data_IF_402500871038
#
_entry.id   IF_402500871038
#
_cell.length_a   1.000
_cell.length_b   1.000
_cell.length_c   1.000
_cell.angle_alpha   90.00
_cell.angle_beta   90.00
_cell.angle_gamma   90.00
#
_symmetry.space_group_name_H-M   'P 1'
#
loop_
_entity.id
_entity.type
_entity.pdbx_description
1 polymer ?
#
# COMPACT_ATOMS: atom_id res chain seq x y z
N UNK A 1 10.18 -5.82 -12.03
CA UNK A 1 10.84 -4.76 -11.35
C UNK A 1 9.81 -3.86 -10.85
N UNK A 2 8.80 -3.04 -11.59
CA UNK A 2 7.78 -1.75 -11.25
C UNK A 2 6.93 -2.26 -10.39
N UNK A 3 6.44 -4.02 -10.47
CA UNK A 3 4.98 -4.17 -9.89
C UNK A 3 5.69 -4.56 -8.66
N UNK A 4 6.86 -5.18 -8.10
CA UNK A 4 7.56 -5.08 -7.03
C UNK A 4 7.83 -4.20 -5.77
N UNK A 5 8.00 -3.05 -6.30
CA UNK A 5 8.59 -1.35 -5.97
C UNK A 5 6.88 -0.97 -5.63
N UNK A 6 6.28 -1.04 -6.62
CA UNK A 6 4.70 -0.79 -6.62
C UNK A 6 4.17 -1.58 -4.82
N UNK A 7 4.35 -2.85 -5.00
CA UNK A 7 3.68 -3.67 -3.92
C UNK A 7 4.23 -2.93 -2.56
N UNK A 8 5.56 -2.88 -2.32
CA UNK A 8 5.94 -2.57 -1.37
C UNK A 8 5.63 -0.63 -1.12
N UNK A 9 5.60 -0.12 -1.83
CA UNK A 9 4.85 1.20 -1.59
C UNK A 9 3.26 1.10 -1.30
N UNK A 10 2.86 0.28 -1.99
CA UNK A 10 1.45 0.02 -1.16
C UNK A 10 1.35 -0.45 0.27
N UNK A 11 2.03 -1.48 0.31
CA UNK A 11 2.48 -2.10 1.71
C UNK A 11 2.71 -0.98 3.10
N UNK A 12 3.52 0.04 2.48
CA UNK A 12 4.49 0.91 3.59
C UNK A 12 3.07 2.17 3.66
N UNK A 13 2.06 2.30 2.68
CA UNK A 13 0.70 3.01 2.94
C UNK A 13 -0.50 2.49 3.97
N UNK A 14 -0.48 1.06 3.85
CA UNK A 14 -1.31 0.09 4.69
C UNK A 14 -0.40 0.13 6.04
N UNK A 15 0.48 -0.25 6.13
CA UNK A 15 1.26 0.25 7.65
C UNK A 15 1.14 1.46 7.95
N UNK A 16 1.39 2.36 7.42
CA UNK A 16 0.94 3.76 8.19
C UNK A 16 -0.37 4.02 7.75
N UNK A 17 -1.45 3.85 7.62
CA UNK A 17 -2.65 3.80 7.85
C UNK A 17 -3.20 2.90 9.48
N UNK A 18 -2.49 1.70 9.35
CA UNK A 18 -2.66 1.18 10.62
C UNK A 18 -2.11 2.02 11.92
N UNK A 19 -0.71 2.69 11.15
CA UNK A 19 -0.02 3.04 12.68
C UNK A 19 -0.92 4.38 12.98
N UNK A 20 -1.33 5.14 11.97
CA UNK A 20 -2.34 6.41 12.36
C UNK A 20 -3.85 5.81 12.98
N UNK A 21 -4.37 4.91 13.12
CA UNK A 21 -5.18 4.17 13.40
C UNK A 21 -6.54 4.75 12.32
N UNK A 22 -6.66 5.09 11.02
CA UNK A 22 -6.73 5.48 10.12
C UNK A 22 -7.49 3.86 9.02
N UNK A 23 -8.42 3.88 8.38
CA UNK A 23 -8.98 3.10 7.81
C UNK A 23 -9.21 3.06 6.19
N UNK A 24 -8.44 2.85 4.85
CA UNK A 24 -8.57 3.47 3.88
C UNK A 24 -9.68 3.38 3.10
N UNK A 25 -10.63 4.08 2.24
CA UNK A 25 -11.43 4.33 1.83
C UNK A 25 -11.94 2.91 1.48
N UNK A 26 -11.18 2.00 0.50
CA UNK A 26 -11.47 0.92 -0.09
C UNK A 26 -11.68 -0.42 0.82
N UNK A 27 -11.46 -0.49 2.15
CA UNK A 27 -11.91 -1.16 2.89
C UNK A 27 -13.19 -1.05 3.59
N UNK A 28 -13.83 0.43 3.29
CA UNK A 28 -15.28 0.35 3.54
C UNK A 28 -16.41 -0.25 2.64
N UNK A 29 -16.99 -1.13 3.50
CA UNK A 29 -18.13 -1.71 2.72
C UNK A 29 -19.45 -1.65 3.17
N UNK A 30 -20.33 -1.29 2.31
CA UNK A 30 -21.40 -0.86 2.37
C UNK A 30 -22.84 -1.86 3.37
N UNK A 31 -23.05 -0.89 4.20
CA UNK A 31 -24.26 -1.26 4.87
C UNK A 31 -25.42 -0.89 4.84
N UNK A 32 -26.26 -1.92 4.82
CA UNK A 32 -27.55 -1.15 4.79
C UNK A 32 -28.11 -0.45 6.08
N UNK A 33 -27.55 0.25 6.88
CA UNK A 33 -27.97 0.62 7.70
C UNK A 33 -26.24 1.35 7.82
N UNK A 34 -27.04 3.22 7.91
CA UNK A 34 -25.57 3.87 8.85
C UNK A 34 -25.59 3.66 10.25
N UNK A 35 -26.04 3.56 10.90
CA UNK A 35 -26.25 3.20 12.59
C UNK A 35 -25.30 2.00 12.77
N UNK A 36 -25.21 1.17 11.76
CA UNK A 36 -24.00 0.11 12.00
C UNK A 36 -22.42 0.34 11.63
N UNK A 37 -22.42 1.87 10.54
CA UNK A 37 -21.11 2.11 10.09
C UNK A 37 -20.35 2.61 11.65
N UNK A 38 -20.79 3.15 12.70
CA UNK A 38 -20.34 3.57 13.27
C UNK A 38 -20.46 2.39 14.91
N UNK A 39 -20.57 0.90 14.28
CA UNK A 39 -20.85 0.15 15.67
C UNK A 39 -19.42 -0.46 15.51
N UNK A 40 -19.07 -0.94 16.87
CA UNK A 40 -17.64 -1.57 17.19
C UNK A 40 -17.07 -2.55 16.35
N UNK A 41 -18.69 -2.98 15.94
CA UNK A 41 -18.55 -4.85 15.36
C UNK A 41 -18.21 -4.50 14.09
N UNK A 42 -18.76 -3.08 12.83
CA UNK A 42 -18.21 -2.76 11.98
C UNK A 42 -16.36 -2.26 11.64
N UNK A 43 -16.20 -1.28 12.87
CA UNK A 43 -14.73 -1.24 13.05
C UNK A 43 -13.68 -2.17 13.33
N UNK A 44 -14.01 -3.02 13.94
CA UNK A 44 -13.35 -4.41 14.37
C UNK A 44 -13.04 -5.59 13.07
N UNK A 45 -14.19 -5.19 12.14
CA UNK A 45 -14.17 -5.66 10.85
C UNK A 45 -13.31 -4.78 9.47
N UNK A 46 -13.56 -3.76 9.78
CA UNK A 46 -12.48 -2.96 8.84
C UNK A 46 -11.11 -2.95 9.25
N UNK A 47 -10.97 -3.22 10.97
CA UNK A 47 -9.71 -2.87 11.16
C UNK A 47 -9.07 -5.01 10.70
N UNK A 48 -10.03 -6.08 10.85
CA UNK A 48 -9.34 -7.13 10.29
C UNK A 48 -9.08 -7.31 8.80
N UNK A 49 -9.67 -6.55 8.08
CA UNK A 49 -9.50 -6.79 6.99
C UNK A 49 -8.65 -5.57 6.46
N UNK A 50 -7.82 -4.72 6.93
CA UNK A 50 -6.75 -4.41 7.09
C UNK A 50 -5.93 -4.81 7.01
N UNK A 51 -5.67 -5.53 8.57
CA UNK A 51 -5.12 -6.71 8.88
C UNK A 51 -4.17 -7.87 7.67
N UNK A 52 -5.54 -7.98 7.05
CA UNK A 52 -5.75 -9.19 6.15
C UNK A 52 -4.68 -8.58 4.55
N UNK A 53 -5.35 -7.67 4.14
CA UNK A 53 -4.26 -6.83 3.64
C UNK A 53 -3.15 -6.81 3.35
N UNK A 54 -2.61 -5.77 4.53
CA UNK A 54 -1.24 -5.99 5.01
C UNK A 54 -0.59 -7.42 4.53
N UNK A 55 -1.17 -8.28 4.98
CA UNK A 55 -0.77 -10.16 4.99
C UNK A 55 -0.75 -10.29 3.35
N UNK A 56 -1.65 -10.50 2.57
CA UNK A 56 -1.41 -10.33 1.21
C UNK A 56 -0.63 -10.02 0.25
N UNK A 57 -0.27 -8.60 0.80
CA UNK A 57 0.46 -7.57 0.47
C UNK A 57 1.77 -8.25 0.69
N UNK A 58 2.74 -8.37 1.92
CA UNK A 58 3.01 -9.10 2.35
C UNK A 58 3.62 -10.00 1.30
N UNK A 59 2.91 -11.25 1.40
CA UNK A 59 2.71 -12.64 0.17
C UNK A 59 3.09 -12.30 -0.44
N UNK A 60 2.40 -11.47 -1.50
CA UNK A 60 2.66 -10.85 -2.54
C UNK A 60 4.04 -10.22 -3.43
N UNK A 61 4.33 -9.55 -2.33
CA UNK A 61 6.31 -8.73 -2.10
C UNK A 61 6.77 -10.10 -2.20
N UNK A 62 6.60 -11.36 -1.28
CA UNK A 62 7.52 -12.02 -1.54
C UNK A 62 7.89 -12.72 -2.92
N UNK A 63 6.62 -13.42 -3.26
CA UNK A 63 6.57 -13.87 -4.66
C UNK A 63 7.42 -13.02 -5.65
N UNK A 64 6.47 -11.90 -5.63
CA UNK A 64 7.43 -10.87 -6.72
C UNK A 64 8.93 -10.67 -6.72
N UNK A 65 9.70 -10.72 -5.15
CA UNK A 65 11.02 -10.88 -5.00
C UNK A 65 11.99 -11.95 -5.96
N UNK A 66 10.81 -13.17 -5.69
CA UNK A 66 11.57 -14.22 -6.04
C UNK A 66 11.41 -14.46 -7.52
N UNK A 67 10.31 -13.68 -8.54
CA UNK A 67 9.98 -13.88 -9.91
C UNK A 67 11.01 -12.75 -10.74
N UNK A 68 11.55 -11.83 -9.56
CA UNK A 68 12.38 -10.38 -10.07
C UNK A 68 13.59 -11.45 -9.98
N UNK A 69 14.29 -11.56 -8.27
CA UNK A 69 15.77 -12.59 -8.23
C UNK A 69 15.94 -13.47 -9.62
N UNK A 70 14.45 -14.44 -10.00
CA UNK A 70 15.00 -15.72 -11.10
C UNK A 70 15.01 -14.92 -12.37
N UNK A 71 13.61 -13.76 -12.99
CA UNK A 71 14.69 -12.91 -13.90
C UNK A 71 15.77 -12.70 -13.89
N UNK A 72 16.66 -12.38 -12.96
CA UNK A 72 17.89 -10.81 -12.66
C UNK A 72 18.99 -12.59 -13.04
N UNK A 73 18.73 -13.86 -12.06
CA UNK A 73 19.57 -14.78 -12.80
C UNK A 73 19.64 -15.11 -13.86
N UNK A 74 18.41 -15.67 -14.79
CA UNK A 74 18.65 -15.47 -15.80
C UNK A 74 19.22 -14.74 -17.02
N UNK A 75 19.05 -13.50 -16.90
CA UNK A 75 19.64 -11.91 -17.35
C UNK A 75 20.75 -12.45 -17.00
N UNK A 76 21.59 -12.36 -15.79
CA UNK A 76 22.98 -12.24 -15.58
C UNK A 76 23.86 -13.39 -16.15
N UNK A 77 23.07 -14.83 -16.45
CA UNK A 77 23.75 -15.29 -17.24
C UNK A 77 23.63 -15.78 -18.50
N UNK A 78 23.08 -14.86 -19.24
CA UNK A 78 23.34 -14.51 -20.73
C UNK A 78 23.97 -13.41 -21.25
N UNK A 79 24.08 -12.03 -19.93
CA UNK A 79 25.13 -11.38 -20.60
C UNK A 79 26.53 -10.96 -19.13
N UNK A 80 27.00 -10.07 -19.79
CA UNK A 80 28.01 -10.13 -19.20
C UNK A 80 27.95 -8.75 -17.72
N UNK A 81 28.28 -9.55 -17.06
CA UNK A 81 27.81 -8.55 -14.94
C UNK A 81 27.61 -7.09 -15.52
N UNK A 82 28.72 -6.59 -16.41
CA UNK A 82 27.90 -4.85 -16.60
C UNK A 82 27.14 -4.43 -17.22
N UNK A 83 26.72 -5.41 -18.57
CA UNK A 83 25.62 -5.34 -19.47
C UNK A 83 24.11 -5.59 -18.15
N UNK A 84 24.59 -6.65 -17.95
CA UNK A 84 23.21 -7.16 -16.44
C UNK A 84 22.80 -5.54 -15.73
N UNK A 85 24.02 -5.23 -15.26
CA UNK A 85 24.23 -3.89 -14.19
C UNK A 85 23.18 -2.49 -14.93
N UNK A 86 23.90 -2.21 -15.98
CA UNK A 86 23.29 -1.48 -16.86
C UNK A 86 22.04 -1.71 -17.27
N UNK A 87 21.67 -2.76 -17.61
CA UNK A 87 19.98 -3.36 -18.35
C UNK A 87 18.64 -3.03 -17.00
N UNK A 88 19.67 -3.55 -15.39
CA UNK A 88 18.84 -3.39 -14.92
C UNK A 88 18.61 -1.67 -14.06
N UNK A 89 19.55 -0.87 -14.51
CA UNK A 89 19.69 0.28 -14.11
C UNK A 89 18.75 1.21 -14.79
N UNK A 90 18.80 1.06 -16.59
CA UNK A 90 17.86 1.35 -17.04
C UNK A 90 16.43 1.30 -17.07
N UNK A 91 16.13 -0.04 -16.61
CA UNK A 91 14.67 -0.79 -15.84
C UNK A 91 14.54 0.24 -14.96
N UNK A 92 15.08 0.40 -13.73
CA UNK A 92 15.03 1.42 -12.82
C UNK A 92 14.58 2.93 -13.17
N UNK A 93 15.33 3.26 -13.63
CA UNK A 93 15.19 4.54 -14.24
C UNK A 93 13.99 5.02 -14.94
N UNK A 94 13.72 3.96 -15.71
CA UNK A 94 11.82 4.07 -16.64
C UNK A 94 11.11 4.19 -15.92
N UNK A 95 11.23 3.13 -14.30
CA UNK A 95 10.11 2.58 -13.54
C UNK A 95 10.33 4.15 -12.41
N UNK A 96 11.02 4.82 -12.19
CA UNK A 96 11.27 6.38 -11.07
C UNK A 96 10.21 6.95 -11.33
N UNK A 97 10.24 7.89 -12.09
CA UNK A 97 8.60 9.03 -12.49
C UNK A 97 7.26 8.20 -12.07
N UNK A 98 7.06 6.66 -12.64
CA UNK A 98 6.03 6.42 -11.88
C UNK A 98 5.85 5.57 -10.28
N UNK A 99 6.59 5.47 -9.74
CA UNK A 99 7.50 5.33 -8.92
C UNK A 99 7.00 6.68 -7.70
N UNK A 100 7.87 7.31 -8.13
CA UNK A 100 7.45 8.89 -7.17
C UNK A 100 5.78 9.11 -7.26
N UNK A 101 5.33 9.33 -8.90
CA UNK A 101 4.01 9.96 -8.84
C UNK A 101 3.13 8.60 -8.10
N UNK A 102 3.31 7.60 -7.71
CA UNK A 102 2.52 6.69 -7.19
C UNK A 102 2.42 7.03 -5.64
N UNK A 103 3.81 7.03 -5.11
CA UNK A 103 4.79 7.68 -3.62
C UNK A 103 3.63 8.72 -3.32
N UNK A 104 3.89 9.68 -4.52
CA UNK A 104 3.31 10.81 -3.96
C UNK A 104 1.49 10.91 -3.76
N UNK A 105 0.56 10.29 -5.11
CA UNK A 105 -0.59 9.94 -4.34
C UNK A 105 -0.80 9.27 -3.45
N UNK A 106 0.03 8.15 -2.82
CA UNK A 106 -0.17 7.84 -1.35
C UNK A 106 -0.32 9.11 -0.68
N UNK A 107 1.08 9.12 -0.27
CA UNK A 107 0.86 10.59 0.64
C UNK A 107 -0.12 11.24 1.13
N UNK A 108 -0.22 11.87 -0.65
CA UNK A 108 -1.62 12.70 -0.27
C UNK A 108 -3.02 11.84 0.07
N UNK A 109 -3.24 10.85 -0.30
CA UNK A 109 -4.37 9.68 0.38
C UNK A 109 -3.96 9.70 2.15
N UNK A 110 -3.20 9.49 2.38
CA UNK A 110 -2.61 9.60 4.04
C UNK A 110 -3.01 10.84 4.69
N UNK A 111 -2.29 11.85 4.24
CA UNK A 111 -2.60 13.25 4.34
C UNK A 111 -3.90 13.30 4.24
N UNK A 112 -4.79 12.99 3.76
CA UNK A 112 -6.57 13.14 3.89
C UNK A 112 -6.86 12.63 4.68
N UNK A 113 -6.40 11.17 4.65
CA UNK A 113 -7.29 10.27 5.85
C UNK A 113 -7.03 10.84 7.27
N UNK A 114 -5.68 11.19 7.32
CA UNK A 114 -5.15 11.58 8.92
C UNK A 114 -6.32 13.07 9.48
N UNK A 115 -6.33 14.00 8.16
CA UNK A 115 -6.97 15.23 8.51
C UNK A 115 -8.57 15.05 8.41
N UNK A 116 -9.02 14.01 7.92
CA UNK A 116 -10.73 13.03 8.09
C UNK A 116 -10.46 13.02 9.44
N UNK A 117 -9.74 12.55 9.95
CA UNK A 117 -9.98 11.75 11.61
C UNK A 117 -9.61 12.81 12.64
N UNK A 118 -9.01 13.25 12.42
CA UNK A 118 -8.94 14.99 13.27
C UNK A 118 -10.20 16.01 13.33
N UNK A 119 -11.44 15.85 12.53
CA UNK A 119 -12.41 16.46 12.31
C UNK A 119 -13.44 15.63 13.25
N UNK A 120 -13.50 14.21 13.50
CA UNK A 120 -14.25 13.45 13.92
C UNK A 120 -14.22 13.43 15.69
N UNK A 121 -13.12 14.13 16.42
CA UNK A 121 -12.93 14.29 17.44
C UNK A 121 -13.62 15.75 18.15
N UNK A 122 -14.20 16.39 17.68
CA UNK A 122 -15.00 17.39 18.45
C UNK A 122 -16.35 16.48 18.91
N UNK A 123 -16.04 16.38 20.33
CA UNK A 123 -17.49 16.31 20.69
C UNK A 123 -19.05 16.94 20.26
N UNK A 124 -20.38 17.17 19.89
CA UNK A 124 -20.66 17.83 19.41
C UNK A 124 -21.46 18.43 21.08
N UNK A 125 -21.45 19.68 21.66
CA UNK A 125 -22.24 19.89 22.34
C UNK A 125 -24.02 19.43 22.97
N UNK A 126 -24.25 19.19 24.07
CA UNK A 126 -25.33 18.46 24.08
C UNK A 126 -26.43 19.26 23.86
N UNK A 127 -27.83 18.04 23.31
CA UNK A 127 -28.61 18.21 23.30
C UNK A 127 -30.03 17.64 23.69
#
# INVERSE_FOLDING_TARGET
VFKLQKAKLDLTFLEDCKKNSVIPKFLNFKLANRYLQNSNAYLQCQRKLLNQEISIKHSRITVLSLEVTEALSKLTALVSTIDAIHLRSVCDRENSAKLRHHERIQQKKLFRLCGDASKSSTPDPDN
#
